data_IF_777690799730
#
_entry.id   IF_777690799730
#
_cell.length_a   1.000
_cell.length_b   1.000
_cell.length_c   1.000
_cell.angle_alpha   90.00
_cell.angle_beta   90.00
_cell.angle_gamma   90.00
#
_symmetry.space_group_name_H-M   'P 1'
#
loop_
_entity.id
_entity.type
_entity.pdbx_description
1 polymer ?
#
# COMPACT_ATOMS: atom_id res chain seq x y z
N UNK A 1 1.47 17.17 -11.02
CA UNK A 1 2.07 17.06 -9.64
C UNK A 1 3.39 15.81 -9.55
N UNK A 2 4.66 16.44 -9.52
CA UNK A 2 5.56 14.88 -9.18
C UNK A 2 5.48 14.30 -7.83
N UNK A 3 5.84 13.06 -7.90
CA UNK A 3 5.76 12.32 -6.69
C UNK A 3 6.67 13.02 -5.41
N UNK A 4 7.75 13.94 -5.71
CA UNK A 4 8.33 14.47 -4.49
C UNK A 4 7.45 15.73 -4.33
N UNK A 5 6.98 16.41 -5.22
CA UNK A 5 6.29 17.73 -4.61
C UNK A 5 5.41 17.34 -3.92
N UNK A 6 4.34 16.01 -4.16
CA UNK A 6 3.21 15.49 -3.18
C UNK A 6 3.87 15.38 -2.05
N UNK A 7 5.31 14.67 -1.72
CA UNK A 7 6.03 13.89 -0.69
C UNK A 7 5.83 15.29 0.37
N UNK A 8 6.38 16.34 -0.46
CA UNK A 8 7.17 17.56 0.27
C UNK A 8 5.75 18.10 0.43
N UNK A 9 4.89 18.14 -0.15
CA UNK A 9 3.49 18.99 0.52
C UNK A 9 3.08 18.12 1.59
N UNK A 10 3.33 16.88 2.11
CA UNK A 10 2.29 16.47 2.72
C UNK A 10 3.97 16.04 4.31
N UNK A 11 4.81 17.08 4.00
CA UNK A 11 5.99 16.74 4.89
C UNK A 11 6.37 16.21 5.44
N UNK A 12 5.83 14.68 4.91
CA UNK A 12 7.08 13.05 5.29
C UNK A 12 7.98 13.22 4.92
N UNK A 13 9.13 12.70 5.78
CA UNK A 13 10.06 12.66 5.92
C UNK A 13 10.27 11.04 4.88
N UNK A 14 11.15 11.19 3.85
CA UNK A 14 11.53 9.84 2.89
C UNK A 14 13.58 9.27 2.84
N UNK A 15 13.35 8.15 2.64
CA UNK A 15 14.47 7.42 2.28
C UNK A 15 14.29 7.20 0.80
N UNK A 16 16.08 7.48 0.57
CA UNK A 16 15.66 7.03 -1.12
C UNK A 16 15.35 5.76 -1.56
N UNK A 17 15.45 4.74 -0.76
CA UNK A 17 14.69 3.54 -1.09
C UNK A 17 12.97 3.74 -0.87
N UNK A 18 12.69 4.53 0.14
CA UNK A 18 11.17 4.74 -0.10
C UNK A 18 10.77 5.33 -1.12
N UNK A 19 11.15 6.54 -1.77
CA UNK A 19 11.44 6.86 -3.06
C UNK A 19 11.67 6.08 -4.09
N UNK A 20 12.67 5.13 -4.66
CA UNK A 20 12.65 3.99 -5.04
C UNK A 20 11.15 3.05 -5.41
N UNK A 21 10.78 2.45 -4.12
CA UNK A 21 9.72 1.85 -3.86
C UNK A 21 8.40 2.29 -4.59
N UNK A 22 8.37 3.79 -3.97
CA UNK A 22 7.10 4.27 -4.87
C UNK A 22 6.85 4.56 -5.81
N UNK A 23 8.19 5.07 -7.09
CA UNK A 23 8.38 4.73 -8.49
C UNK A 23 8.29 3.36 -8.68
N UNK A 24 8.60 1.98 -7.95
CA UNK A 24 7.94 0.86 -8.41
C UNK A 24 6.86 0.46 -8.17
N UNK A 25 6.15 0.89 -7.06
CA UNK A 25 4.96 1.10 -7.14
C UNK A 25 4.15 1.49 -8.18
N UNK A 26 4.10 2.86 -8.38
CA UNK A 26 3.92 3.76 -9.60
C UNK A 26 3.79 2.80 -10.96
N UNK A 27 4.71 2.43 -11.37
CA UNK A 27 5.01 1.83 -13.01
C UNK A 27 4.76 0.35 -12.61
N UNK A 28 4.49 -0.56 -11.59
CA UNK A 28 3.75 -1.89 -11.71
C UNK A 28 2.18 -1.50 -11.87
N UNK A 29 1.81 -0.69 -11.05
CA UNK A 29 0.54 -0.56 -10.50
C UNK A 29 -0.25 -0.59 -12.74
N UNK A 30 0.34 0.69 -13.19
CA UNK A 30 0.10 0.85 -14.39
C UNK A 30 0.00 -0.34 -15.44
N UNK A 31 1.20 -0.94 -14.83
CA UNK A 31 1.49 -2.29 -15.64
C UNK A 31 0.55 -3.66 -15.71
N UNK A 32 0.15 -3.55 -14.46
CA UNK A 32 -0.54 -5.02 -13.46
C UNK A 32 -2.31 -4.20 -14.33
N UNK A 33 -2.27 -3.43 -14.06
CA UNK A 33 -3.38 -2.37 -14.48
C UNK A 33 -4.29 -2.89 -15.88
N UNK A 34 -3.53 -2.33 -16.49
CA UNK A 34 -3.62 -2.96 -18.07
C UNK A 34 -3.90 -4.54 -18.40
N UNK A 35 -3.70 -5.08 -17.63
CA UNK A 35 -4.24 -6.97 -17.83
C UNK A 35 -5.05 -7.24 -16.77
N UNK A 36 -5.08 -6.90 -15.22
CA UNK A 36 -5.95 -7.47 -14.38
C UNK A 36 -6.45 -6.75 -13.91
N UNK A 37 -6.87 -5.09 -14.21
CA UNK A 37 -8.16 -4.37 -13.86
C UNK A 37 -8.34 -4.80 -12.28
N UNK A 38 -6.88 -3.75 -11.54
CA UNK A 38 -6.70 -4.15 -10.20
C UNK A 38 -7.19 -3.02 -9.41
N UNK A 39 -7.62 -1.93 -10.26
CA UNK A 39 -8.75 -0.69 -9.60
C UNK A 39 -8.62 0.17 -10.90
N UNK A 40 -9.62 1.25 -10.48
CA UNK A 40 -10.13 2.32 -11.57
C UNK A 40 -9.17 3.23 -11.90
N UNK A 41 -8.28 3.75 -11.40
CA UNK A 41 -7.39 4.78 -11.73
C UNK A 41 -6.45 4.20 -13.10
N UNK A 42 -6.65 4.78 -13.88
CA UNK A 42 -5.82 4.11 -15.27
C UNK A 42 -4.56 5.10 -15.74
N UNK A 43 -4.27 6.15 -15.61
CA UNK A 43 -3.18 7.14 -15.60
C UNK A 43 -2.06 7.29 -14.39
N UNK A 44 -1.03 7.92 -14.68
CA UNK A 44 0.01 8.01 -14.05
C UNK A 44 -0.30 9.29 -12.86
N UNK A 45 -0.93 9.83 -13.31
CA UNK A 45 -1.46 11.05 -12.06
C UNK A 45 -2.67 10.51 -11.13
N UNK A 46 -3.59 9.82 -11.78
CA UNK A 46 -4.58 9.35 -10.57
C UNK A 46 -4.10 8.20 -9.99
N UNK A 47 -3.53 7.60 -10.65
CA UNK A 47 -2.54 6.50 -9.26
C UNK A 47 -1.76 6.86 -8.45
N UNK A 48 -0.72 8.30 -8.99
CA UNK A 48 -0.01 8.95 -8.02
C UNK A 48 -0.79 9.95 -7.10
N UNK A 49 -2.09 10.44 -7.40
CA UNK A 49 -3.04 10.99 -6.03
C UNK A 49 -3.63 10.08 -5.30
N UNK A 50 -3.98 9.23 -6.03
CA UNK A 50 -5.35 8.28 -4.94
C UNK A 50 -4.81 7.03 -4.62
N UNK A 51 -4.00 6.45 -4.84
CA UNK A 51 -3.41 5.38 -4.86
C UNK A 51 -2.03 5.36 -3.82
N UNK A 52 -1.47 6.72 -3.90
CA UNK A 52 -0.09 6.54 -3.51
C UNK A 52 0.39 7.64 -2.32
N UNK A 53 -0.82 9.09 -2.95
CA UNK A 53 0.27 9.96 -1.90
C UNK A 53 -1.42 10.18 -1.09
N UNK A 54 -2.51 9.43 -1.41
CA UNK A 54 -3.46 9.30 -0.47
C UNK A 54 -3.43 8.43 0.38
N UNK A 55 -2.51 7.58 0.26
CA UNK A 55 -2.74 6.59 1.03
C UNK A 55 -1.70 7.03 2.45
N UNK A 56 -0.53 7.90 2.31
CA UNK A 56 -0.02 8.36 2.80
C UNK A 56 -0.66 9.40 3.62
N UNK A 57 -1.69 10.02 3.60
CA UNK A 57 -2.05 11.23 4.14
C UNK A 57 -2.72 11.59 5.49
N UNK A 58 -2.91 10.13 5.58
CA UNK A 58 -2.71 9.47 7.68
C UNK A 58 -1.71 9.47 8.37
N UNK A 59 -0.70 9.51 7.73
CA UNK A 59 1.15 9.42 8.50
C UNK A 59 0.95 10.21 9.55
N UNK A 60 0.26 11.23 10.08
CA UNK A 60 0.30 11.75 11.59
C UNK A 60 -0.39 10.98 12.49
N UNK A 61 -1.07 9.85 12.32
CA UNK A 61 -2.14 9.04 13.02
C UNK A 61 -1.47 7.56 13.28
N UNK A 62 -0.36 7.11 12.36
CA UNK A 62 0.33 6.46 12.54
C UNK A 62 1.21 5.92 13.71
N UNK A 63 0.99 4.72 14.00
CA UNK A 63 1.58 4.53 15.69
C UNK A 63 2.44 2.90 15.69
N UNK A 64 3.47 3.17 15.92
CA UNK A 64 4.09 1.77 16.63
C UNK A 64 2.97 0.44 17.46
N UNK A 65 2.86 -0.38 16.78
CA UNK A 65 2.17 -1.37 16.66
C UNK A 65 1.49 -2.34 15.65
N UNK A 66 0.33 -2.35 15.52
CA UNK A 66 -0.51 -3.12 14.69
C UNK A 66 -1.48 -2.44 13.95
N UNK A 67 -1.78 -2.62 12.38
CA UNK A 67 -2.85 -1.77 11.86
C UNK A 67 -3.29 -2.59 11.25
N UNK A 68 -4.60 -3.22 10.76
CA UNK A 68 -5.73 -4.16 10.12
C UNK A 68 -5.74 -2.81 8.66
N UNK A 69 -5.70 -3.34 7.35
CA UNK A 69 -6.51 -3.00 6.28
C UNK A 69 -7.30 -3.28 5.92
N UNK A 70 -8.78 -3.25 5.47
CA UNK A 70 -9.42 -4.43 5.28
C UNK A 70 -10.47 -3.76 3.68
N UNK A 71 -10.11 -4.72 2.91
CA UNK A 71 -10.73 -4.58 1.82
C UNK A 71 -9.60 -3.72 0.93
N UNK A 72 -8.34 -3.88 1.38
CA UNK A 72 -6.93 -3.17 1.02
C UNK A 72 -7.00 -3.32 -0.82
N UNK A 73 -7.54 -3.97 -1.48
CA UNK A 73 -7.89 -4.41 -3.08
C UNK A 73 -5.93 -4.41 -3.51
N UNK A 74 -5.80 -3.91 -4.61
CA UNK A 74 -4.30 -3.68 -4.61
C UNK A 74 -3.10 -3.24 -3.48
N UNK A 75 -3.24 -3.05 -2.22
CA UNK A 75 -2.47 -2.96 -0.65
C UNK A 75 -2.99 -1.95 -0.58
N UNK A 76 -3.53 -0.87 -0.85
CA UNK A 76 -4.01 0.91 -0.50
C UNK A 76 -4.74 0.88 0.35
N UNK A 77 -4.63 1.32 1.97
CA UNK A 77 -3.50 2.46 1.74
C UNK A 77 -2.29 1.28 2.58
N UNK A 78 -2.44 0.19 2.90
CA UNK A 78 -1.93 -0.51 4.09
C UNK A 78 -0.07 -1.02 3.64
N UNK A 79 -0.05 -0.97 1.95
CA UNK A 79 1.44 -1.35 1.53
C UNK A 79 2.06 0.15 1.54
N UNK A 80 1.49 1.49 1.37
CA UNK A 80 2.61 2.43 1.29
C UNK A 80 2.56 3.03 2.98
N UNK A 81 1.67 2.67 3.49
CA UNK A 81 1.96 2.51 5.31
C UNK A 81 3.16 1.93 5.40
N UNK A 82 2.78 0.55 5.20
CA UNK A 82 4.10 -0.33 5.61
C UNK A 82 5.30 -0.03 5.36
N UNK A 83 5.63 0.37 3.73
CA UNK A 83 6.93 0.96 3.30
C UNK A 83 7.39 1.73 4.35
N UNK A 84 6.50 3.11 5.16
CA UNK A 84 6.64 4.46 5.75
C UNK A 84 7.29 4.18 6.86
N UNK A 85 6.03 3.10 7.68
CA UNK A 85 5.96 2.77 9.20
C UNK A 85 6.99 1.55 9.60
N UNK A 86 8.05 0.91 9.74
CA UNK A 86 8.69 0.27 9.70
C UNK A 86 8.29 -1.21 10.83
N UNK A 87 8.10 -0.05 12.35
CA UNK A 87 7.49 -0.59 13.21
C UNK A 87 6.32 -0.50 13.52
N UNK A 88 5.48 -0.55 12.44
CA UNK A 88 3.80 -0.73 12.49
C UNK A 88 3.83 -2.26 11.60
N UNK A 89 3.31 -3.16 12.58
CA UNK A 89 3.08 -4.17 11.58
C UNK A 89 1.83 -4.22 10.88
N UNK A 90 1.43 -4.11 9.64
CA UNK A 90 0.44 -3.74 8.37
C UNK A 90 -0.19 -5.01 8.16
N UNK A 91 -1.14 -5.32 8.55
CA UNK A 91 -2.01 -6.19 8.14
C UNK A 91 -2.62 -5.95 6.96
N UNK A 92 -2.93 -6.36 5.60
CA UNK A 92 -3.84 -6.60 4.64
C UNK A 92 -4.50 -7.52 4.31
N UNK A 93 -6.35 -7.00 3.96
CA UNK A 93 -7.04 -8.15 3.89
C UNK A 93 -8.04 -7.99 2.81
N UNK A 94 -8.00 -8.46 1.78
CA UNK A 94 -9.02 -8.85 0.65
C UNK A 94 -9.61 -10.48 0.36
N UNK A 95 -10.92 -10.12 -0.48
CA UNK A 95 -11.24 -11.43 -0.76
C UNK A 95 -10.79 -12.01 -2.61
N UNK A 96 -10.13 -10.72 -2.81
CA UNK A 96 -9.83 -10.85 -4.11
C UNK A 96 -8.18 -11.33 -4.15
N UNK A 97 -7.78 -12.47 -4.40
CA UNK A 97 -6.40 -13.07 -4.66
C UNK A 97 -5.41 -12.54 -6.07
N UNK A 98 -6.33 -12.09 -6.64
CA UNK A 98 -5.59 -11.20 -7.80
C UNK A 98 -5.42 -9.88 -7.70
N UNK A 99 -5.95 -9.13 -6.84
CA UNK A 99 -5.76 -7.48 -6.13
C UNK A 99 -4.93 -7.85 -5.36
N UNK A 100 -4.54 -8.87 -4.42
CA UNK A 100 -3.73 -9.26 -3.52
C UNK A 100 -2.16 -9.63 -4.10
N UNK A 101 -1.89 -10.63 -5.31
CA UNK A 101 -0.99 -11.22 -5.61
C UNK A 101 -0.39 -9.96 -6.30
N UNK A 102 -1.13 -8.52 -6.78
CA UNK A 102 0.16 -7.21 -6.99
C UNK A 102 0.81 -6.72 -5.10
N UNK A 103 0.20 -7.23 -4.22
CA UNK A 103 0.40 -6.73 -2.96
C UNK A 103 1.63 -7.19 -3.05
N UNK A 104 1.78 -8.71 -2.74
CA UNK A 104 2.95 -9.79 -2.77
C UNK A 104 3.94 -9.08 -3.85
N UNK A 105 3.44 -9.46 -5.34
CA UNK A 105 4.69 -8.92 -6.41
C UNK A 105 5.63 -7.84 -5.43
N UNK A 106 4.30 -6.37 -5.04
CA UNK A 106 5.32 -5.49 -4.61
C UNK A 106 5.72 -5.28 -3.29
N UNK A 107 5.56 -5.92 -2.17
CA UNK A 107 6.00 -6.83 -1.18
C UNK A 107 7.54 -7.41 -1.32
N UNK A 108 7.50 -8.20 -2.27
CA UNK A 108 8.86 -8.70 -2.58
C UNK A 108 9.51 -7.81 -3.09
N UNK A 109 9.76 -7.26 -4.17
CA UNK A 109 10.41 -6.15 -5.22
C UNK A 109 10.76 -4.78 -3.81
N UNK A 110 10.15 -4.65 -3.07
CA UNK A 110 10.51 -3.28 -2.06
C UNK A 110 11.10 -4.09 -0.61
N UNK A 111 11.12 -5.18 -0.44
CA UNK A 111 11.54 -5.99 0.81
C UNK A 111 10.82 -5.52 1.91
N UNK A 112 9.00 -5.38 1.84
CA UNK A 112 8.39 -4.86 3.19
C UNK A 112 8.33 -6.05 4.01
N UNK A 113 9.32 -5.97 4.81
CA UNK A 113 9.24 -7.05 5.97
C UNK A 113 7.94 -6.82 6.70
N UNK A 114 7.51 -6.03 7.15
CA UNK A 114 6.19 -5.68 8.19
C UNK A 114 4.49 -5.99 7.94
N UNK A 115 4.73 -5.99 6.37
CA UNK A 115 3.43 -6.44 5.84
C UNK A 115 3.07 -7.31 5.57
N UNK A 116 1.65 -8.10 6.36
CA UNK A 116 1.09 -9.34 6.34
C UNK A 116 -0.04 -9.15 4.97
N UNK A 117 -0.20 -10.12 4.01
CA UNK A 117 -1.40 -10.24 3.53
C UNK A 117 -1.80 -11.68 3.79
N UNK A 118 -3.29 -11.09 3.90
CA UNK A 118 -4.39 -12.00 3.96
C UNK A 118 -5.38 -12.44 2.80
N UNK A 119 -5.95 -13.29 2.43
CA UNK A 119 -6.71 -13.56 1.49
C UNK A 119 -7.85 -14.46 2.40
N UNK A 120 -8.54 -13.05 2.50
CA UNK A 120 -9.67 -13.79 3.40
C UNK A 120 -10.82 -13.08 3.36
N UNK A 121 -12.24 -13.13 3.81
CA UNK A 121 -13.36 -11.99 3.69
C UNK A 121 -12.83 -11.75 5.45
N UNK A 122 -13.29 -10.47 5.72
CA UNK A 122 -13.35 -10.21 7.30
C UNK A 122 -13.73 -11.09 8.16
N UNK A 123 -15.53 -11.67 8.14
CA UNK A 123 -15.71 -11.60 8.43
C UNK A 123 -15.57 -13.72 8.69
N UNK A 124 -14.31 -14.03 8.26
CA UNK A 124 -13.72 -15.08 8.08
C UNK A 124 -12.36 -14.66 9.12
N UNK A 125 -12.05 -13.70 9.42
CA UNK A 125 -11.09 -13.50 10.59
C UNK A 125 -11.53 -13.63 11.90
N UNK A 126 -10.67 -14.27 12.80
CA UNK A 126 -10.61 -14.77 14.18
C UNK A 126 -11.12 -13.43 14.79
N UNK A 127 -12.00 -13.19 15.70
CA UNK A 127 -12.16 -12.33 16.63
C UNK A 127 -11.47 -11.85 17.35
N UNK A 128 -10.36 -13.42 17.88
CA UNK A 128 -9.56 -12.97 18.91
C UNK A 128 -8.03 -12.60 18.43
N UNK A 129 -7.87 -12.18 17.02
CA UNK A 129 -6.67 -11.76 16.23
C UNK A 129 -6.25 -10.54 16.53
N UNK A 130 -5.61 -9.75 17.37
CA UNK A 130 -5.05 -8.63 17.43
C UNK A 130 -4.45 -8.05 16.35
N UNK A 131 -4.97 -6.78 15.80
CA UNK A 131 -4.42 -6.32 15.18
C UNK A 131 -4.77 -4.66 15.03
#
# INVERSE_FOLDING_TARGET
MRLVDGLNYLELAYSKNQLICLKTILHEHLKWNKVYNISAHRDEKNVLIYQILDSLTPHDFIRDGRLLDVGTGPGFPGLPLALFFPNTHVTVVDSNDKKLAFSRHIKALCNIGNLQIVHKRIEELPTTQQF
#
